data_IF_857502488397
#
_entry.id   IF_857502488397
#
_cell.length_a   1.000
_cell.length_b   1.000
_cell.length_c   1.000
_cell.angle_alpha   90.00
_cell.angle_beta   90.00
_cell.angle_gamma   90.00
#
_symmetry.space_group_name_H-M   'P 1'
#
loop_
_entity.id
_entity.type
_entity.pdbx_description
1 polymer ?
#
# COMPACT_ATOMS: atom_id res chain seq x y z
N UNK A 1 26.45 -5.52 5.43
CA UNK A 1 25.31 -4.99 5.97
C UNK A 1 23.69 -5.03 5.52
N UNK A 2 23.40 -5.39 6.68
CA UNK A 2 21.58 -6.42 6.32
C UNK A 2 21.00 -4.45 5.53
N UNK A 3 20.31 -4.93 4.70
CA UNK A 3 19.67 -3.34 4.39
C UNK A 3 18.58 -3.22 4.58
N UNK A 4 17.92 -4.38 4.80
CA UNK A 4 16.66 -3.85 5.70
C UNK A 4 16.00 -4.90 6.59
N UNK A 5 15.45 -4.70 6.76
CA UNK A 5 14.97 -5.49 8.24
C UNK A 5 13.58 -5.25 8.52
N UNK A 6 12.31 -6.04 8.80
CA UNK A 6 10.80 -5.73 8.65
C UNK A 6 10.46 -7.05 9.97
N UNK A 7 9.54 -6.91 10.33
CA UNK A 7 8.85 -7.73 11.13
C UNK A 7 7.30 -7.56 10.93
N UNK A 8 6.89 -9.17 10.68
CA UNK A 8 5.24 -9.31 10.49
C UNK A 8 4.47 -9.01 11.51
N UNK A 9 3.22 -9.21 11.40
CA UNK A 9 2.09 -9.17 12.63
C UNK A 9 1.81 -10.73 13.41
N UNK A 10 2.65 -11.58 12.12
CA UNK A 10 2.67 -12.90 12.37
C UNK A 10 3.60 -13.68 13.19
N UNK A 11 4.96 -12.48 13.87
CA UNK A 11 5.70 -12.45 14.20
C UNK A 11 7.18 -13.06 13.79
N UNK A 12 7.27 -12.92 12.46
CA UNK A 12 8.43 -13.15 11.75
C UNK A 12 8.83 -12.17 11.39
N UNK A 13 10.59 -12.48 11.53
CA UNK A 13 11.22 -11.35 11.75
C UNK A 13 11.92 -11.42 9.73
N UNK A 14 12.11 -10.37 8.90
CA UNK A 14 12.98 -10.84 7.94
C UNK A 14 13.65 -9.90 7.61
N UNK A 15 15.23 -10.34 6.99
CA UNK A 15 16.15 -9.68 6.52
C UNK A 15 16.41 -9.76 5.48
N UNK A 16 16.97 -9.21 4.57
CA UNK A 16 17.53 -9.02 3.62
C UNK A 16 18.62 -8.23 3.78
N UNK A 17 19.91 -9.15 3.56
CA UNK A 17 20.97 -8.71 3.42
C UNK A 17 22.27 -9.34 2.42
N UNK A 18 23.29 -8.91 2.64
CA UNK A 18 24.38 -9.26 1.30
C UNK A 18 24.92 -10.30 1.85
N UNK A 19 25.82 -10.62 0.79
CA UNK A 19 26.24 -12.03 0.86
C UNK A 19 27.47 -12.10 2.25
N UNK A 20 28.09 -11.15 2.43
CA UNK A 20 29.43 -10.89 3.51
C UNK A 20 28.06 -11.28 4.88
N UNK A 21 26.73 -10.30 5.14
CA UNK A 21 26.20 -10.26 6.03
C UNK A 21 25.90 -11.76 6.49
N UNK A 22 25.26 -11.93 5.80
CA UNK A 22 24.60 -13.41 5.55
C UNK A 22 25.61 -14.53 6.16
N UNK A 23 26.58 -14.41 5.65
CA UNK A 23 28.05 -15.10 6.00
C UNK A 23 28.45 -15.11 7.43
N UNK A 24 28.45 -13.81 7.55
CA UNK A 24 28.92 -13.43 9.35
C UNK A 24 27.90 -13.42 10.24
N UNK A 25 26.39 -13.57 9.68
CA UNK A 25 25.01 -14.46 10.26
C UNK A 25 25.05 -15.82 10.80
N UNK A 26 25.30 -16.36 9.73
CA UNK A 26 25.33 -18.23 9.82
C UNK A 26 23.93 -18.56 9.97
N UNK A 27 23.02 -17.70 9.66
CA UNK A 27 21.77 -18.17 9.56
C UNK A 27 21.35 -18.69 8.09
N UNK A 28 20.18 -19.54 8.26
CA UNK A 28 19.41 -20.37 7.60
C UNK A 28 18.98 -19.63 6.43
N UNK A 29 19.61 -18.90 4.91
CA UNK A 29 17.98 -18.23 4.36
C UNK A 29 18.43 -18.91 3.29
N UNK A 30 17.95 -17.99 2.14
CA UNK A 30 17.86 -18.34 0.55
C UNK A 30 17.96 -17.24 -0.15
N UNK A 31 19.23 -17.35 -1.27
CA UNK A 31 19.14 -16.22 -2.21
C UNK A 31 17.67 -15.23 -2.87
N UNK A 32 18.07 -14.48 -2.95
CA UNK A 32 17.19 -13.19 -3.29
C UNK A 32 16.84 -13.84 -4.94
N UNK A 33 15.25 -13.91 -5.29
CA UNK A 33 14.84 -14.10 -6.06
C UNK A 33 14.92 -13.57 -7.43
N UNK A 34 15.24 -11.97 -6.88
CA UNK A 34 15.90 -10.81 -8.28
C UNK A 34 17.43 -10.87 -8.30
N UNK A 35 18.25 -11.81 -7.28
CA UNK A 35 19.43 -11.83 -7.45
C UNK A 35 20.33 -13.26 -7.66
N UNK A 36 19.30 -14.32 -8.25
CA UNK A 36 19.82 -15.37 -8.52
C UNK A 36 20.46 -16.04 -8.80
N UNK A 37 20.83 -15.05 -10.00
CA UNK A 37 22.56 -14.97 -11.50
C UNK A 37 23.65 -14.41 -10.26
N UNK A 38 23.32 -13.40 -9.89
CA UNK A 38 24.40 -12.68 -8.89
C UNK A 38 24.89 -13.90 -7.70
N UNK A 39 24.06 -14.15 -6.87
CA UNK A 39 24.12 -14.35 -5.07
C UNK A 39 24.20 -13.57 -4.90
N UNK A 40 24.18 -12.11 -4.91
CA UNK A 40 24.81 -11.28 -4.21
C UNK A 40 23.83 -10.52 -3.11
N UNK A 41 22.84 -11.33 -2.80
CA UNK A 41 21.67 -10.83 -2.26
C UNK A 41 21.01 -12.23 -1.31
N UNK A 42 20.93 -12.31 -0.17
CA UNK A 42 20.01 -12.98 0.51
C UNK A 42 19.00 -13.03 1.90
N UNK A 43 17.90 -13.70 1.33
CA UNK A 43 16.59 -13.65 2.61
C UNK A 43 16.84 -14.45 3.58
N UNK A 44 16.82 -14.44 4.81
CA UNK A 44 16.77 -14.79 5.96
C UNK A 44 15.37 -14.52 6.83
N UNK A 45 14.55 -15.66 7.02
CA UNK A 45 13.32 -15.62 7.41
C UNK A 45 13.35 -16.24 8.96
N UNK A 46 13.10 -15.33 10.08
CA UNK A 46 13.23 -15.98 11.92
C UNK A 46 12.06 -16.19 12.06
N UNK A 47 11.44 -17.16 12.48
CA UNK A 47 9.67 -17.47 13.07
C UNK A 47 10.22 -17.03 14.52
N UNK A 48 9.96 -15.81 15.46
CA UNK A 48 9.91 -15.69 16.58
C UNK A 48 9.34 -16.52 17.62
N UNK A 49 8.45 -16.59 17.03
CA UNK A 49 7.25 -18.11 18.10
C UNK A 49 7.97 -18.93 18.42
N UNK A 50 9.07 -19.68 17.53
CA UNK A 50 9.27 -21.11 17.72
C UNK A 50 10.56 -20.46 18.66
N UNK A 51 11.33 -19.59 18.75
CA UNK A 51 12.57 -19.46 19.58
C UNK A 51 12.40 -19.61 20.73
N UNK A 52 11.09 -19.47 21.67
CA UNK A 52 11.35 -19.73 22.99
C UNK A 52 11.43 -21.27 23.44
N UNK A 53 10.52 -22.17 21.85
CA UNK A 53 10.85 -23.43 22.00
C UNK A 53 12.48 -24.21 21.86
N UNK A 54 12.86 -23.23 21.14
CA UNK A 54 14.44 -23.79 20.10
C UNK A 54 15.35 -22.94 21.52
N UNK A 55 15.87 -23.02 22.32
CA UNK A 55 16.77 -22.41 23.34
C UNK A 55 18.46 -22.40 22.31
N UNK A 56 19.16 -23.12 21.77
CA UNK A 56 19.83 -23.27 21.17
C UNK A 56 20.27 -22.25 20.22
N UNK A 57 19.25 -22.37 19.29
CA UNK A 57 18.76 -21.39 18.23
C UNK A 57 18.71 -19.84 18.43
N UNK A 58 17.81 -19.61 19.72
CA UNK A 58 17.74 -18.28 20.19
C UNK A 58 19.42 -17.81 20.61
N UNK A 59 19.66 -18.55 21.57
CA UNK A 59 21.07 -18.11 21.95
C UNK A 59 22.13 -17.64 20.57
N UNK A 60 22.40 -18.80 20.15
CA UNK A 60 22.96 -18.40 18.71
C UNK A 60 22.90 -17.32 18.08
N UNK A 61 21.04 -16.40 17.78
CA UNK A 61 20.73 -15.71 17.06
C UNK A 61 21.03 -14.46 18.04
N UNK A 62 20.65 -14.55 19.27
CA UNK A 62 21.36 -13.33 20.01
C UNK A 62 22.44 -12.72 19.89
N UNK A 63 23.33 -14.14 20.06
CA UNK A 63 25.16 -13.81 20.03
C UNK A 63 25.33 -13.13 18.96
N UNK A 64 24.61 -14.06 17.78
CA UNK A 64 25.03 -13.12 16.33
C UNK A 64 24.72 -11.82 15.91
N UNK A 65 23.64 -11.16 16.79
CA UNK A 65 23.05 -10.17 16.50
C UNK A 65 23.95 -8.97 17.01
N UNK A 66 24.56 -9.50 18.62
CA UNK A 66 24.88 -8.76 19.41
C UNK A 66 26.74 -8.44 18.62
N UNK A 67 27.18 -9.40 18.33
CA UNK A 67 28.60 -9.75 17.56
C UNK A 67 28.76 -8.65 16.70
N UNK A 68 27.66 -8.62 15.59
CA UNK A 68 27.41 -7.76 14.42
C UNK A 68 27.28 -6.50 14.89
N UNK A 69 26.81 -5.58 15.57
CA UNK A 69 26.63 -4.14 16.23
C UNK A 69 25.66 -3.92 15.43
N UNK A 70 24.85 -3.99 14.32
CA UNK A 70 24.35 -4.13 13.49
C UNK A 70 22.75 -3.06 13.78
N UNK A 71 22.73 -1.38 13.61
CA UNK A 71 22.27 -0.51 14.08
C UNK A 71 21.43 -0.13 13.17
N UNK A 72 19.53 -0.06 12.80
CA UNK A 72 18.80 0.50 12.07
C UNK A 72 18.13 1.65 12.68
N UNK A 73 17.47 2.21 11.50
CA UNK A 73 16.14 3.16 12.54
C UNK A 73 14.93 2.31 12.16
N UNK A 74 14.28 2.12 12.94
CA UNK A 74 13.19 1.63 12.46
C UNK A 74 11.62 2.13 12.67
N UNK A 75 10.31 2.11 12.04
CA UNK A 75 9.76 2.59 11.90
C UNK A 75 8.92 1.54 12.50
N UNK A 76 8.11 1.84 14.00
CA UNK A 76 7.88 1.37 14.58
C UNK A 76 5.76 1.71 14.99
N UNK A 77 4.96 0.60 14.96
CA UNK A 77 3.51 0.57 15.06
C UNK A 77 3.21 -0.46 16.37
N UNK A 78 2.82 -0.15 16.74
CA UNK A 78 2.12 -1.19 17.85
C UNK A 78 0.81 -1.12 18.16
N UNK A 79 -0.19 -2.36 18.33
CA UNK A 79 -1.74 -1.95 18.73
C UNK A 79 -1.63 -2.20 20.03
N UNK A 80 -1.99 -2.05 21.16
CA UNK A 80 -2.02 -2.43 22.48
C UNK A 80 -2.98 -3.30 22.08
N UNK A 81 -2.66 -4.68 23.16
CA UNK A 81 -3.27 -5.75 23.46
C UNK A 81 -4.71 -5.44 24.06
N UNK A 82 -4.74 -4.24 24.75
CA UNK A 82 -5.85 -3.72 25.49
C UNK A 82 -5.96 -2.10 25.81
N UNK A 83 -7.27 -1.56 26.43
CA UNK A 83 -7.35 -0.31 26.39
C UNK A 83 -6.94 -0.14 27.65
N UNK A 84 -6.39 -0.63 28.26
CA UNK A 84 -5.83 -0.12 29.34
C UNK A 84 -4.27 0.26 29.54
N UNK A 85 -3.76 -0.02 28.25
CA UNK A 85 -2.01 0.12 27.91
C UNK A 85 -2.37 0.69 27.14
N UNK A 86 -1.63 2.35 27.45
CA UNK A 86 -1.51 3.26 26.87
C UNK A 86 -0.40 3.14 25.94
N UNK A 87 -0.59 3.90 24.83
CA UNK A 87 0.16 3.87 23.65
C UNK A 87 1.70 4.33 23.69
N UNK A 88 1.60 5.18 24.86
CA UNK A 88 2.94 5.88 25.50
C UNK A 88 3.93 4.86 25.53
N UNK A 89 3.37 3.83 26.43
CA UNK A 89 4.15 2.69 27.06
C UNK A 89 5.42 2.38 26.02
N UNK A 90 5.24 1.75 24.73
CA UNK A 90 6.01 1.71 24.11
C UNK A 90 6.97 2.66 24.22
N UNK A 91 6.61 3.77 23.50
CA UNK A 91 7.88 5.25 23.22
C UNK A 91 8.59 4.88 24.78
N UNK A 92 8.11 4.64 26.01
CA UNK A 92 8.98 4.97 27.40
C UNK A 92 9.51 3.52 27.46
N UNK A 93 9.56 2.28 27.09
CA UNK A 93 10.17 1.42 26.56
C UNK A 93 11.37 1.48 25.70
N UNK A 94 11.42 2.09 25.10
CA UNK A 94 12.26 2.48 24.48
C UNK A 94 13.28 3.62 24.65
N UNK A 95 12.72 4.19 25.17
CA UNK A 95 13.47 5.59 26.02
C UNK A 95 14.28 4.90 26.78
N UNK A 96 13.83 4.09 27.82
CA UNK A 96 14.43 3.54 29.16
C UNK A 96 15.79 2.61 28.52
N UNK A 97 15.99 2.21 27.48
CA UNK A 97 16.92 1.38 26.65
C UNK A 97 17.61 2.47 26.01
N UNK A 98 17.93 3.54 26.18
CA UNK A 98 18.18 4.61 25.71
C UNK A 98 18.11 4.50 23.97
N UNK A 99 16.88 4.19 23.69
CA UNK A 99 17.07 4.88 21.75
C UNK A 99 16.38 6.02 22.28
N UNK A 100 16.72 6.57 21.26
CA UNK A 100 15.97 7.99 20.10
C UNK A 100 14.49 7.75 19.77
N UNK A 101 13.42 8.33 20.31
CA UNK A 101 11.89 7.78 19.62
C UNK A 101 11.29 9.09 19.40
N UNK A 102 10.51 9.34 17.95
CA UNK A 102 9.45 10.46 17.73
C UNK A 102 8.77 10.34 17.78
N UNK A 103 7.67 10.69 17.63
CA UNK A 103 6.38 10.39 17.32
C UNK A 103 5.78 10.95 16.21
N UNK A 104 5.80 10.24 15.20
CA UNK A 104 5.48 10.66 13.56
C UNK A 104 3.73 10.63 13.42
N UNK A 105 3.01 11.69 13.34
CA UNK A 105 1.79 12.05 12.82
C UNK A 105 1.39 12.19 11.26
N UNK A 106 0.22 11.70 10.70
CA UNK A 106 -0.16 11.48 9.20
C UNK A 106 -0.12 12.99 8.82
N UNK A 107 0.14 12.81 7.68
CA UNK A 107 -0.10 13.89 7.17
C UNK A 107 -0.99 13.94 6.16
N UNK A 108 -1.78 14.91 6.09
CA UNK A 108 -2.40 15.11 5.66
C UNK A 108 -2.91 15.97 4.76
N UNK A 109 -3.01 15.97 3.03
CA UNK A 109 -3.61 16.81 2.13
C UNK A 109 -5.17 16.12 1.26
N UNK A 110 -5.60 17.53 1.04
CA UNK A 110 -7.12 17.13 1.08
C UNK A 110 -7.64 18.72 -0.64
N UNK A 111 -7.67 18.35 -0.97
CA UNK A 111 -7.54 19.46 -2.17
C UNK A 111 -9.07 18.72 -2.81
N UNK A 112 -9.82 19.72 -3.13
CA UNK A 112 -11.12 19.84 -4.20
C UNK A 112 -10.69 20.27 -5.50
N UNK A 113 -11.11 19.54 -6.73
CA UNK A 113 -11.03 19.79 -8.15
C UNK A 113 -12.17 20.35 -8.20
N UNK A 114 -12.49 21.16 -9.03
CA UNK A 114 -13.47 21.76 -9.88
C UNK A 114 -13.23 21.59 -11.27
N UNK A 115 -14.61 21.25 -12.00
CA UNK A 115 -15.02 21.07 -13.59
C UNK A 115 -14.25 19.89 -14.09
N UNK A 116 -14.07 18.38 -13.08
CA UNK A 116 -13.38 17.63 -13.38
C UNK A 116 -13.73 16.88 -14.24
N UNK A 117 -13.36 16.38 -15.80
CA UNK A 117 -13.23 15.29 -16.63
C UNK A 117 -13.67 13.83 -16.13
N UNK A 118 -14.27 13.09 -15.80
CA UNK A 118 -14.35 11.65 -14.81
C UNK A 118 -14.82 10.99 -15.72
N UNK A 119 -13.58 9.35 -16.47
CA UNK A 119 -14.79 8.65 -16.77
C UNK A 119 -15.72 8.13 -16.69
N UNK A 120 -16.77 7.48 -17.44
CA UNK A 120 -18.17 6.54 -16.93
C UNK A 120 -17.38 5.35 -16.75
N UNK A 121 -18.02 4.51 -15.86
CA UNK A 121 -17.43 3.25 -15.26
C UNK A 121 -19.07 2.45 -14.69
N UNK A 122 -19.17 0.97 -15.72
CA UNK A 122 -19.96 0.53 -15.07
C UNK A 122 -19.57 -0.68 -14.56
N UNK A 123 -20.00 -0.87 -13.35
CA UNK A 123 -19.65 -1.93 -12.29
C UNK A 123 -19.81 -3.00 -13.00
N UNK A 124 -20.72 -3.69 -13.73
CA UNK A 124 -21.07 -4.90 -14.19
C UNK A 124 -20.70 -5.24 -15.54
N UNK A 125 -19.75 -4.24 -16.19
CA UNK A 125 -19.62 -4.36 -17.72
C UNK A 125 -18.15 -3.79 -18.00
N UNK A 126 -17.00 -4.32 -17.02
CA UNK A 126 -15.83 -3.61 -17.09
C UNK A 126 -15.15 -3.70 -18.78
N UNK A 127 -15.67 -4.47 -19.38
CA UNK A 127 -15.17 -4.37 -20.72
C UNK A 127 -15.86 -3.54 -22.03
N UNK A 128 -17.03 -3.15 -21.74
CA UNK A 128 -18.01 -2.80 -22.78
C UNK A 128 -17.68 -1.87 -23.37
N UNK A 129 -16.51 -0.76 -23.18
CA UNK A 129 -16.22 0.27 -23.14
C UNK A 129 -15.49 -0.08 -25.01
N UNK A 130 -16.18 0.60 -25.70
CA UNK A 130 -15.49 0.70 -27.05
C UNK A 130 -13.70 1.02 -26.64
N UNK A 131 -12.92 1.06 -27.98
CA UNK A 131 -11.63 1.40 -27.97
C UNK A 131 -11.57 2.21 -27.17
N UNK A 132 -10.42 2.62 -25.69
CA UNK A 132 -9.90 3.72 -25.15
C UNK A 132 -10.80 4.03 -24.17
N UNK A 133 -11.41 3.45 -23.53
CA UNK A 133 -12.30 3.30 -22.38
C UNK A 133 -11.69 2.14 -21.20
N UNK A 134 -11.34 1.33 -21.33
CA UNK A 134 -11.40 0.20 -20.78
C UNK A 134 -10.94 0.11 -19.06
N UNK A 135 -10.63 -0.77 -18.43
CA UNK A 135 -10.02 -0.35 -16.77
C UNK A 135 -8.60 -0.07 -16.65
N UNK A 136 -7.89 -0.36 -17.77
CA UNK A 136 -6.49 0.01 -17.76
C UNK A 136 -6.48 2.13 -18.19
N UNK A 137 -7.51 2.09 -19.38
CA UNK A 137 -7.55 3.72 -19.76
C UNK A 137 -8.03 4.62 -18.00
N UNK A 138 -8.75 4.03 -17.93
CA UNK A 138 -9.51 4.30 -16.08
C UNK A 138 -8.26 4.33 -15.23
N UNK A 139 -7.65 3.01 -15.00
CA UNK A 139 -6.38 3.42 -14.08
C UNK A 139 -5.59 4.11 -14.40
N UNK A 140 -5.38 4.42 -15.59
CA UNK A 140 -4.19 5.68 -16.04
C UNK A 140 -4.83 6.82 -15.40
N UNK A 141 -6.13 7.61 -16.53
CA UNK A 141 -6.45 8.53 -16.06
C UNK A 141 -6.17 8.81 -14.32
N UNK A 142 -6.82 7.92 -13.43
CA UNK A 142 -6.62 8.36 -12.36
C UNK A 142 -5.63 8.05 -11.56
N UNK A 143 -4.13 7.56 -12.18
CA UNK A 143 -3.00 7.92 -11.97
C UNK A 143 -2.66 9.45 -11.84
N UNK A 144 -2.95 9.89 -13.44
CA UNK A 144 -3.20 11.43 -13.83
C UNK A 144 -3.58 12.56 -12.90
N UNK A 145 -4.84 12.20 -12.30
CA UNK A 145 -5.37 12.86 -11.65
C UNK A 145 -4.74 13.29 -10.28
N UNK A 146 -4.32 11.81 -9.66
CA UNK A 146 -3.48 11.61 -8.22
C UNK A 146 -1.87 12.51 -8.67
N UNK A 147 -1.72 12.75 -9.60
CA UNK A 147 -0.66 13.32 -10.10
C UNK A 147 -0.75 15.00 -10.66
N UNK A 148 -2.22 15.65 -10.71
CA UNK A 148 -2.53 17.31 -11.18
C UNK A 148 -2.32 17.28 -12.48
N UNK A 149 -2.07 16.17 -13.34
CA UNK A 149 -1.99 16.22 -14.71
C UNK A 149 -2.93 17.19 -15.59
N UNK A 150 -3.28 17.96 -16.42
CA UNK A 150 -4.05 18.36 -17.19
C UNK A 150 -4.21 17.20 -18.43
N UNK A 151 -5.40 17.34 -18.95
CA UNK A 151 -5.83 16.33 -20.13
C UNK A 151 -5.68 17.46 -21.36
N UNK A 152 -5.93 17.33 -22.56
CA UNK A 152 -5.52 18.64 -23.52
C UNK A 152 -6.23 17.69 -24.04
N UNK A 153 -6.88 19.00 -25.92
CA UNK A 153 -7.32 18.39 -26.76
C UNK A 153 -6.95 17.64 -27.41
N UNK A 154 -7.19 16.71 -28.76
CA UNK A 154 -6.14 15.80 -29.63
C UNK A 154 -5.10 16.79 -30.06
N UNK A 155 -5.49 18.11 -30.38
CA UNK A 155 -5.07 18.74 -31.33
C UNK A 155 -4.23 19.42 -30.44
N UNK A 156 -3.96 19.47 -29.65
CA UNK A 156 -3.31 20.21 -28.14
C UNK A 156 -1.32 19.97 -28.21
N UNK A 157 -0.04 19.70 -29.69
CA UNK A 157 0.46 19.39 -29.56
C UNK A 157 1.49 19.11 -28.35
N UNK A 158 1.14 19.65 -27.23
CA UNK A 158 1.91 19.92 -25.28
C UNK A 158 1.37 19.09 -24.66
N UNK A 159 -0.04 18.10 -24.83
CA UNK A 159 -0.40 17.33 -23.70
C UNK A 159 -1.11 15.97 -24.67
N UNK A 160 -0.08 14.70 -24.74
CA UNK A 160 -0.60 13.69 -25.37
C UNK A 160 -1.16 12.45 -24.25
N UNK A 161 -1.44 13.19 -23.07
CA UNK A 161 -2.56 12.08 -22.09
C UNK A 161 -4.19 12.69 -22.92
N UNK A 162 -4.75 11.62 -23.50
CA UNK A 162 -6.09 11.95 -24.00
C UNK A 162 -7.06 11.24 -22.83
N UNK A 163 -8.47 11.99 -22.60
CA UNK A 163 -9.31 12.18 -21.84
C UNK A 163 -10.41 10.27 -22.56
N UNK A 164 -10.14 9.42 -21.45
CA UNK A 164 -11.28 8.54 -21.75
C UNK A 164 -12.61 8.68 -22.74
N UNK A 165 -12.72 7.55 -23.79
CA UNK A 165 -13.73 7.92 -24.28
C UNK A 165 -15.15 7.95 -23.45
N UNK A 166 -16.17 8.58 -23.17
CA UNK A 166 -17.22 8.92 -22.47
C UNK A 166 -17.06 9.28 -21.13
N UNK A 167 -16.45 10.50 -20.66
CA UNK A 167 -15.94 11.11 -19.35
C UNK A 167 -17.51 12.30 -19.71
N UNK A 168 -18.17 12.28 -18.17
CA UNK A 168 -18.66 13.59 -17.88
C UNK A 168 -18.05 14.44 -16.97
N UNK A 169 -18.25 15.96 -17.16
CA UNK A 169 -17.37 17.10 -16.13
C UNK A 169 -17.91 17.00 -14.93
N UNK A 170 -17.48 16.47 -13.43
CA UNK A 170 -18.11 16.99 -12.75
C UNK A 170 -17.47 18.04 -11.78
N UNK A 171 -18.64 19.13 -11.15
CA UNK A 171 -18.36 20.14 -10.36
C UNK A 171 -17.23 20.17 -9.47
N UNK A 172 -17.28 19.08 -8.94
CA UNK A 172 -16.36 18.68 -7.71
C UNK A 172 -15.87 17.67 -7.52
N UNK A 173 -14.50 17.78 -7.20
CA UNK A 173 -13.79 15.96 -7.21
C UNK A 173 -12.85 16.11 -5.98
N UNK A 174 -13.14 15.38 -4.49
CA UNK A 174 -12.24 15.12 -3.45
C UNK A 174 -11.39 14.72 -4.28
N UNK A 175 -9.72 14.74 -3.52
CA UNK A 175 -8.89 14.13 -3.41
C UNK A 175 -8.09 14.71 -1.86
N UNK A 176 -8.06 13.04 -1.24
CA UNK A 176 -7.62 12.93 -0.14
C UNK A 176 -6.38 12.29 -0.39
N UNK A 177 -5.51 12.51 0.10
CA UNK A 177 -3.82 12.17 0.29
C UNK A 177 -3.50 11.77 1.61
N UNK A 178 -3.61 10.90 2.17
CA UNK A 178 -2.68 10.60 3.73
C UNK A 178 -0.73 9.58 3.83
N UNK A 179 -0.45 10.43 4.01
CA UNK A 179 0.87 9.73 4.30
C UNK A 179 0.94 9.85 5.99
N UNK A 180 2.26 8.42 5.70
CA UNK A 180 2.46 7.84 7.47
C UNK A 180 2.59 6.59 7.57
N UNK A 181 2.76 5.86 8.52
CA UNK A 181 3.11 4.78 8.69
C UNK A 181 1.65 3.92 8.71
N UNK A 182 1.12 3.15 7.89
CA UNK A 182 -0.54 2.34 7.99
C UNK A 182 -0.31 1.00 8.21
N UNK A 183 -0.55 0.57 9.49
CA UNK A 183 -0.87 -0.96 9.39
C UNK A 183 -2.10 -1.45 8.85
N UNK A 184 -1.99 -2.54 8.62
CA UNK A 184 -3.28 -3.34 7.80
C UNK A 184 -4.30 -3.13 7.96
N UNK A 185 -4.87 -3.04 9.85
CA UNK A 185 -6.17 -3.04 10.24
C UNK A 185 -6.21 -1.67 10.22
N UNK A 186 -5.82 -0.38 10.00
CA UNK A 186 -5.96 0.64 9.95
C UNK A 186 -6.50 1.18 8.19
N UNK A 187 -6.05 0.50 7.62
CA UNK A 187 -6.35 0.60 6.15
C UNK A 187 -7.64 -0.40 6.25
N UNK A 188 -8.05 -1.51 6.55
CA UNK A 188 -9.00 -2.12 6.65
C UNK A 188 -10.03 -1.48 7.44
N UNK A 189 -9.89 -0.66 8.46
CA UNK A 189 -11.11 0.31 9.21
C UNK A 189 -11.18 1.08 8.20
N UNK A 190 -10.30 1.90 7.24
CA UNK A 190 -10.96 3.22 6.72
C UNK A 190 -11.79 2.54 4.90
N UNK A 191 -11.54 1.27 4.64
CA UNK A 191 -11.93 0.69 3.55
C UNK A 191 -13.56 0.51 3.95
N UNK A 192 -13.93 -0.04 5.19
CA UNK A 192 -14.71 -0.47 5.79
C UNK A 192 -15.62 0.70 6.04
N UNK A 193 -15.35 1.64 6.42
CA UNK A 193 -16.33 2.74 6.79
C UNK A 193 -16.21 3.56 5.45
N UNK A 194 -15.53 3.63 4.36
CA UNK A 194 -15.99 4.16 2.91
C UNK A 194 -17.01 2.93 2.38
N UNK A 195 -16.95 1.75 2.45
CA UNK A 195 -17.83 0.67 1.95
C UNK A 195 -19.32 1.31 2.88
N UNK A 196 -19.23 1.36 3.82
CA UNK A 196 -20.20 1.32 4.70
C UNK A 196 -21.32 2.87 4.23
N UNK A 197 -20.24 3.54 4.17
CA UNK A 197 -20.95 5.10 3.57
C UNK A 197 -21.66 4.86 1.63
N UNK A 198 -20.62 3.97 1.19
CA UNK A 198 -21.32 3.67 -0.36
C UNK A 198 -22.10 2.85 -0.52
N UNK A 199 -22.85 1.78 0.71
CA UNK A 199 -24.19 1.27 0.70
C UNK A 199 -25.02 1.99 1.94
N UNK A 200 -24.73 2.51 2.54
CA UNK A 200 -25.78 2.67 4.07
C UNK A 200 -26.29 4.22 4.13
N UNK A 201 -25.19 4.69 3.61
CA UNK A 201 -25.97 6.48 2.93
C UNK A 201 -27.23 6.52 3.38
N UNK A 202 -27.53 7.10 4.31
CA UNK A 202 -28.66 7.75 5.19
C UNK A 202 -28.86 8.92 4.29
N UNK A 203 -28.88 9.08 3.12
CA UNK A 203 -29.47 10.77 2.19
C UNK A 203 -30.41 10.68 2.59
N UNK A 204 -31.36 11.75 3.31
CA UNK A 204 -32.58 12.42 3.56
C UNK A 204 -33.25 12.43 1.80
N UNK A 205 -34.81 12.31 1.76
CA UNK A 205 -34.81 12.18 0.40
C UNK A 205 -35.16 12.71 -0.28
N UNK A 206 -34.70 13.99 -0.28
CA UNK A 206 -33.87 15.55 -1.21
C UNK A 206 -32.84 14.83 -1.50
N UNK A 207 -32.04 14.37 -0.99
CA UNK A 207 -30.33 14.01 -1.39
C UNK A 207 -30.51 12.84 -2.15
N UNK A 208 -31.64 11.97 -1.91
CA UNK A 208 -31.73 10.44 -2.98
C UNK A 208 -31.91 11.21 -4.00
N UNK A 209 -33.27 12.71 -4.26
CA UNK A 209 -33.69 12.62 -5.90
C UNK A 209 -32.54 13.42 -5.83
N UNK A 210 -31.85 14.09 -5.46
CA UNK A 210 -30.40 14.40 -6.98
C UNK A 210 -29.40 13.39 -6.59
N UNK A 211 -29.16 12.51 -6.02
CA UNK A 211 -28.22 11.27 -6.07
C UNK A 211 -28.69 10.80 -8.00
N UNK A 212 -30.13 10.60 -7.88
CA UNK A 212 -30.26 9.63 -8.90
C UNK A 212 -30.30 10.42 -10.06
N UNK A 213 -30.51 11.92 -10.04
CA UNK A 213 -30.56 12.68 -11.63
C UNK A 213 -28.83 13.33 -11.77
N UNK A 214 -28.02 13.25 -10.61
CA UNK A 214 -26.21 13.09 -11.02
C UNK A 214 -25.90 11.84 -12.09
N UNK A 215 -25.91 12.34 -13.90
CA UNK A 215 -24.94 11.87 -14.49
C UNK A 215 -23.83 11.87 -13.32
N UNK A 216 -22.77 10.67 -13.53
CA UNK A 216 -22.66 9.15 -13.83
C UNK A 216 -23.78 8.08 -13.20
N UNK A 217 -24.30 7.38 -13.81
CA UNK A 217 -25.78 6.56 -12.95
C UNK A 217 -24.79 5.79 -11.61
N UNK A 218 -23.51 6.08 -12.11
CA UNK A 218 -22.79 4.91 -10.68
C UNK A 218 -21.54 5.70 -9.65
N UNK A 219 -22.15 6.83 -8.87
CA UNK A 219 -20.66 7.24 -8.49
C UNK A 219 -20.03 6.31 -7.49
N UNK A 220 -19.10 6.39 -7.75
CA UNK A 220 -17.62 5.61 -7.37
C UNK A 220 -17.08 6.75 -5.74
N UNK A 221 -16.10 5.97 -4.95
CA UNK A 221 -14.88 5.79 -4.86
C UNK A 221 -13.84 5.47 -4.85
N UNK A 222 -12.01 5.96 -5.11
CA UNK A 222 -11.12 5.24 -5.85
C UNK A 222 -10.47 5.40 -3.80
N UNK A 223 -10.55 4.09 -3.58
CA UNK A 223 -8.98 4.37 -2.73
C UNK A 223 -7.84 3.16 -3.27
N UNK A 224 -6.82 4.39 -3.29
CA UNK A 224 -5.39 3.37 -3.93
C UNK A 224 -4.34 4.11 -2.74
N UNK A 225 -3.88 2.52 -2.50
CA UNK A 225 -2.73 2.84 -1.08
C UNK A 225 -1.37 2.31 -1.62
N UNK A 226 0.29 2.60 -1.54
CA UNK A 226 1.02 3.09 -2.09
C UNK A 226 1.84 2.23 -0.71
N UNK A 227 2.63 1.34 -1.09
CA UNK A 227 3.18 0.78 -0.14
C UNK A 227 4.88 1.29 -0.27
N UNK A 228 5.22 1.15 0.46
CA UNK A 228 6.69 1.49 1.05
C UNK A 228 7.67 0.45 -0.48
N UNK A 229 8.39 1.33 -1.13
CA UNK A 229 9.21 1.04 -2.13
C UNK A 229 10.31 -0.04 -1.20
N UNK A 230 10.56 0.14 -0.63
CA UNK A 230 11.74 -0.60 -0.21
C UNK A 230 11.20 -1.56 0.92
N UNK A 231 10.18 -1.88 0.91
CA UNK A 231 10.17 -3.27 1.84
C UNK A 231 10.43 -4.37 1.66
N UNK A 232 10.98 -5.39 1.99
CA UNK A 232 11.74 -6.57 1.33
C UNK A 232 10.96 -7.50 1.36
N UNK A 233 9.39 -7.48 1.33
CA UNK A 233 8.53 -8.19 1.00
C UNK A 233 7.03 -8.00 1.50
N UNK A 234 6.18 -8.02 0.11
CA UNK A 234 4.88 -7.64 -0.07
C UNK A 234 3.64 -8.34 -0.53
N UNK A 235 2.89 -8.11 -1.48
CA UNK A 235 2.01 -8.91 -1.14
C UNK A 235 1.95 -10.00 -1.28
N UNK A 236 1.39 -11.04 -0.17
CA UNK A 236 1.19 -12.53 0.20
C UNK A 236 2.68 -13.29 0.33
N UNK A 237 3.56 -12.52 1.21
CA UNK A 237 5.42 -12.74 1.23
C UNK A 237 5.97 -13.11 0.07
N UNK A 238 5.67 -12.13 -0.76
CA UNK A 238 6.75 -12.61 -1.58
C UNK A 238 7.42 -11.28 -1.75
N UNK A 239 8.92 -11.77 -2.21
CA UNK A 239 9.96 -10.40 -1.93
C UNK A 239 9.24 -9.30 -3.29
N UNK A 240 10.05 -8.08 -2.72
CA UNK A 240 9.56 -6.89 -3.24
C UNK A 240 11.05 -6.88 -4.27
N UNK A 241 10.33 -6.27 -5.54
CA UNK A 241 12.13 -6.14 -6.51
C UNK A 241 12.32 -4.69 -6.41
N UNK A 242 12.62 -4.05 -5.04
CA UNK A 242 12.83 -2.89 -4.34
C UNK A 242 13.75 -2.36 -5.63
N UNK A 243 15.24 -3.27 -6.00
CA UNK A 243 16.43 -2.77 -6.45
C UNK A 243 16.39 -2.68 -7.98
N UNK A 244 14.85 -2.81 -8.24
CA UNK A 244 14.53 -2.92 -10.06
C UNK A 244 13.29 -1.98 -10.35
N UNK A 245 12.20 -2.12 -9.20
CA UNK A 245 10.71 -0.97 -9.61
C UNK A 245 10.57 -0.69 -8.36
N UNK A 246 10.30 -1.61 -7.51
CA UNK A 246 9.53 -1.59 -5.95
C UNK A 246 8.23 -1.17 -5.70
N UNK A 247 7.33 -2.00 -6.92
CA UNK A 247 5.74 -1.46 -7.48
C UNK A 247 4.99 -2.25 -5.70
N UNK A 248 4.36 -1.57 -5.18
CA UNK A 248 3.51 -1.83 -4.70
C UNK A 248 1.97 -0.83 -4.09
N UNK A 249 1.38 -1.13 -5.26
CA UNK A 249 0.21 -0.44 -5.16
C UNK A 249 -1.04 -1.21 -5.39
N UNK A 250 -1.87 -0.79 -5.06
CA UNK A 250 -2.85 -1.79 -4.93
C UNK A 250 -4.36 -0.12 -4.54
N UNK A 251 -4.94 -0.43 -5.52
CA UNK A 251 -6.31 0.00 -5.65
C UNK A 251 -7.59 -0.14 -6.12
N UNK A 252 -8.98 0.60 -5.18
CA UNK A 252 -9.93 -0.41 -5.22
C UNK A 252 -10.88 0.80 -5.46
N UNK A 253 -11.38 0.21 -6.39
CA UNK A 253 -13.05 1.73 -6.85
C UNK A 253 -14.11 0.49 -6.04
N UNK A 254 -15.05 1.95 -5.25
CA UNK A 254 -16.34 0.92 -5.04
C UNK A 254 -17.67 1.91 -5.11
N UNK A 255 -17.97 1.25 -5.96
CA UNK A 255 -19.33 1.93 -6.27
C UNK A 255 -19.89 1.74 -5.51
N UNK A 256 -21.18 3.32 -5.66
CA UNK A 256 -22.08 3.37 -5.21
C UNK A 256 -23.53 2.54 -4.98
N UNK A 257 -23.97 1.90 -3.89
CA UNK A 257 -25.13 0.73 -4.26
C UNK A 257 -24.96 -0.52 -5.24
N UNK A 258 -23.88 -0.63 -5.57
CA UNK A 258 -23.43 -1.83 -6.35
C UNK A 258 -22.43 -2.68 -5.26
N UNK A 259 -23.08 -4.63 -5.15
CA UNK A 259 -22.04 -5.15 -4.77
C UNK A 259 -20.61 -5.33 -5.25
N UNK A 260 -20.70 -5.22 -6.79
CA UNK A 260 -19.32 -5.08 -7.42
C UNK A 260 -18.22 -4.09 -6.58
N UNK A 261 -17.06 -4.20 -6.88
CA UNK A 261 -15.46 -3.30 -6.90
C UNK A 261 -14.82 -3.96 -7.70
N UNK A 262 -14.13 -2.96 -8.53
CA UNK A 262 -12.86 -3.22 -8.93
C UNK A 262 -11.44 -3.28 -8.27
N UNK A 263 -10.56 -3.67 -8.30
CA UNK A 263 -9.08 -4.14 -8.18
C UNK A 263 -8.06 -3.82 -9.26
N UNK A 264 -7.32 -3.01 -9.03
CA UNK A 264 -5.80 -3.13 -9.90
C UNK A 264 -5.34 -3.34 -8.91
N UNK A 265 -4.22 -4.23 -8.85
CA UNK A 265 -3.08 -4.48 -8.22
C UNK A 265 -1.86 -4.79 -9.22
N UNK A 266 -0.97 -3.78 -8.52
CA UNK A 266 0.43 -3.78 -9.56
C UNK A 266 1.53 -4.43 -8.42
N UNK A 267 2.32 -5.51 -9.61
CA UNK A 267 3.20 -6.16 -9.14
C UNK A 267 4.03 -5.84 -10.25
N UNK A 268 5.45 -6.92 -9.83
CA UNK A 268 6.60 -6.78 -10.64
C UNK A 268 6.12 -7.84 -11.49
N UNK A 269 6.41 -7.92 -12.75
CA UNK A 269 6.22 -9.30 -13.97
C UNK A 269 6.68 -10.31 -13.66
N UNK A 270 8.04 -10.52 -12.51
CA UNK A 270 8.50 -11.22 -12.10
C UNK A 270 7.43 -12.28 -10.67
N UNK A 271 6.44 -11.49 -10.58
CA UNK A 271 5.77 -11.96 -9.28
C UNK A 271 4.00 -12.42 -10.41
N UNK A 272 4.26 -12.68 -11.12
CA UNK A 272 2.42 -12.52 -12.00
C UNK A 272 3.18 -14.27 -12.51
N UNK A 273 4.48 -14.71 -12.93
CA UNK A 273 4.66 -16.70 -13.21
C UNK A 273 3.89 -17.30 -11.79
N UNK A 274 2.79 -17.61 -12.14
CA UNK A 274 2.12 -19.23 -11.39
C UNK A 274 2.48 -19.96 -12.92
#
# INVERSE_FOLDING_TARGET
MALFCSMNSKRQLILNVDKDTYQCLGFQGQPSKFHQKSKSKYVIEVNLKELPSKPKLFYKIKRQFLKNEQKFDVLFSWQAPSDEIESSSVQMYFKNKSFTCTEEKFITNSQVLHNTCVPYVDPDQPDSCLEGGGPEDFYEWMGAISCQCTFGDVDNYENHMLLPREACTVAKCSLLTLKGFFTSQMVESIFQQIRSISHNGNLTSEQQKNVLQLEPQHPWICMTMHGFVDAPVCWNRKENGFYISGVNNHSVIIFYRSPHLWSFLTQHPRNLSM
#
